data_IF_982382091452
#
_entry.id   IF_982382091452
#
_cell.length_a   1.000
_cell.length_b   1.000
_cell.length_c   1.000
_cell.angle_alpha   90.00
_cell.angle_beta   90.00
_cell.angle_gamma   90.00
#
_symmetry.space_group_name_H-M   'P 1'
#
loop_
_entity.id
_entity.type
_entity.pdbx_description
1 polymer ?
#
# COMPACT_ATOMS: atom_id res chain seq x y z
N UNK A 1 72.86 14.54 -4.80
CA UNK A 1 72.10 14.33 -5.54
C UNK A 1 70.66 14.07 -5.04
N UNK A 2 69.77 14.88 -6.09
CA UNK A 2 68.20 14.97 -5.06
C UNK A 2 67.28 14.16 -5.80
N UNK A 3 66.81 13.40 -5.06
CA UNK A 3 65.61 12.18 -5.63
C UNK A 3 64.27 12.35 -5.55
N UNK A 4 63.99 12.54 -6.79
CA UNK A 4 62.74 12.59 -7.22
C UNK A 4 61.64 11.90 -7.15
N UNK A 5 60.46 11.70 -6.52
CA UNK A 5 59.42 10.09 -6.68
C UNK A 5 58.23 10.87 -6.35
N UNK A 6 57.55 10.19 -8.04
CA UNK A 6 56.44 10.72 -8.11
C UNK A 6 55.35 9.38 -7.81
N UNK A 7 54.32 9.27 -7.45
CA UNK A 7 52.98 8.81 -6.99
C UNK A 7 52.10 8.80 -7.80
N UNK A 8 51.82 7.82 -8.25
CA UNK A 8 50.28 8.10 -9.32
C UNK A 8 49.51 7.11 -8.76
N UNK A 9 48.24 7.88 -8.73
CA UNK A 9 47.11 7.32 -7.54
C UNK A 9 45.23 7.07 -9.09
N UNK A 10 45.26 6.29 -8.98
CA UNK A 10 44.01 6.02 -10.09
C UNK A 10 42.50 5.93 -9.15
N UNK A 11 41.76 7.46 -8.93
CA UNK A 11 40.89 7.20 -8.25
C UNK A 11 40.12 8.58 -7.91
N UNK A 12 38.78 9.30 -7.88
CA UNK A 12 38.22 9.03 -9.26
C UNK A 12 38.72 9.53 -10.39
N UNK A 13 39.63 9.82 -10.42
CA UNK A 13 40.15 10.47 -11.59
C UNK A 13 41.91 10.50 -11.38
N UNK A 14 42.77 10.26 -12.32
CA UNK A 14 43.94 10.04 -12.24
C UNK A 14 44.94 11.23 -11.85
N UNK A 15 45.54 11.19 -10.51
CA UNK A 15 46.37 12.17 -10.10
C UNK A 15 47.54 11.97 -9.25
N UNK A 16 48.50 12.19 -9.85
CA UNK A 16 50.13 12.21 -9.57
C UNK A 16 50.40 13.03 -8.05
N UNK A 17 51.48 13.21 -7.30
CA UNK A 17 52.21 13.66 -6.69
C UNK A 17 53.48 13.17 -6.60
N UNK A 18 54.36 14.48 -6.41
CA UNK A 18 55.57 14.68 -6.06
C UNK A 18 56.17 14.17 -4.71
N UNK A 19 56.98 13.96 -4.26
CA UNK A 19 58.61 14.30 -3.39
C UNK A 19 59.67 14.69 -3.95
N UNK A 20 60.43 15.44 -2.86
CA UNK A 20 61.89 15.74 -3.76
C UNK A 20 62.64 16.10 -2.21
N UNK A 21 63.95 14.98 -1.85
CA UNK A 21 64.59 15.20 -1.22
C UNK A 21 66.01 14.43 -1.51
N UNK A 22 67.14 14.97 -0.70
CA UNK A 22 68.51 14.25 -0.54
C UNK A 22 68.38 13.05 -0.45
N UNK A 23 67.47 12.17 0.13
CA UNK A 23 67.25 11.03 0.80
C UNK A 23 66.22 10.48 -0.13
N UNK A 24 66.48 9.30 -1.00
CA UNK A 24 64.90 8.49 -1.20
C UNK A 24 64.15 8.09 -0.31
N UNK A 25 64.10 7.67 0.94
CA UNK A 25 63.21 7.41 1.82
C UNK A 25 62.54 8.43 2.65
N UNK A 26 63.30 9.28 2.35
CA UNK A 26 62.40 10.82 2.89
C UNK A 26 61.56 12.04 1.24
N UNK A 27 61.83 11.37 0.01
CA UNK A 27 61.49 11.46 -1.25
C UNK A 27 60.11 10.72 -1.06
N UNK A 28 60.14 9.72 -0.27
CA UNK A 28 58.89 9.01 -0.63
C UNK A 28 57.97 9.23 0.45
N UNK A 29 58.44 9.66 1.93
CA UNK A 29 57.49 10.04 2.81
C UNK A 29 56.60 11.57 1.84
N UNK A 30 57.64 12.15 1.71
CA UNK A 30 56.94 13.23 0.89
C UNK A 30 56.15 13.05 -0.01
N UNK A 31 55.61 12.64 -1.02
CA UNK A 31 55.32 12.38 -1.57
C UNK A 31 53.85 11.44 -1.52
N UNK A 32 54.28 10.19 -0.53
CA UNK A 32 53.25 10.03 0.13
C UNK A 32 52.22 10.78 0.88
N UNK A 33 52.59 11.79 1.64
CA UNK A 33 52.09 12.76 2.47
C UNK A 33 51.03 13.50 1.54
N UNK A 34 52.07 14.25 0.33
CA UNK A 34 51.14 14.99 -0.82
C UNK A 34 49.65 14.09 -1.23
N UNK A 35 50.20 13.13 -1.18
CA UNK A 35 49.14 11.74 -1.87
C UNK A 35 47.56 12.23 -0.46
N UNK A 36 48.69 11.95 0.64
CA UNK A 36 47.51 11.94 1.69
C UNK A 36 46.76 12.84 1.86
N UNK A 37 47.08 13.91 1.70
CA UNK A 37 46.93 15.90 1.70
C UNK A 37 45.52 16.04 0.58
N UNK A 38 46.17 15.66 -0.17
CA UNK A 38 45.14 15.31 -2.20
C UNK A 38 43.40 14.27 -1.19
N UNK A 39 43.87 13.29 -0.94
CA UNK A 39 42.57 12.54 -0.45
C UNK A 39 42.21 12.75 0.85
N UNK A 40 42.25 13.88 1.82
CA UNK A 40 41.86 14.93 2.46
C UNK A 40 41.31 15.63 2.13
N UNK A 41 41.39 16.94 0.97
CA UNK A 41 40.60 17.76 0.18
C UNK A 41 39.93 17.21 -0.49
N UNK A 42 40.30 15.80 -1.23
CA UNK A 42 39.09 15.10 -1.82
C UNK A 42 37.92 14.10 -0.54
N UNK A 43 38.04 14.66 0.64
CA UNK A 43 37.11 14.08 2.07
C UNK A 43 37.03 12.72 1.78
N UNK A 44 38.19 12.11 1.30
CA UNK A 44 37.94 10.40 1.44
C UNK A 44 38.69 10.07 2.23
N UNK A 45 39.32 10.66 3.34
CA UNK A 45 40.08 10.31 4.90
C UNK A 45 40.25 11.24 5.89
N UNK A 46 39.86 11.31 6.77
CA UNK A 46 39.53 12.29 7.86
C UNK A 46 40.98 12.88 7.70
N UNK A 47 41.07 13.91 9.21
CA UNK A 47 42.16 14.89 9.65
C UNK A 47 43.17 13.50 10.31
N UNK A 48 42.51 12.16 10.81
CA UNK A 48 43.45 11.14 11.63
C UNK A 48 44.00 10.19 10.38
N UNK A 49 43.81 10.02 9.03
CA UNK A 49 44.03 9.41 7.55
C UNK A 49 43.44 7.75 7.86
N UNK A 50 42.19 8.27 8.59
CA UNK A 50 41.10 6.79 8.42
C UNK A 50 40.14 7.57 6.94
N UNK A 51 39.86 6.17 6.37
CA UNK A 51 39.09 6.14 5.23
C UNK A 51 37.34 6.48 5.87
N UNK A 52 37.46 7.71 5.46
CA UNK A 52 35.42 7.98 5.14
C UNK A 52 34.86 7.09 4.53
N UNK A 53 34.71 6.18 4.80
CA UNK A 53 33.73 4.96 4.43
C UNK A 53 32.47 6.12 4.32
N UNK A 54 31.46 5.99 3.66
CA UNK A 54 30.46 6.93 4.02
C UNK A 54 29.39 6.89 4.97
N UNK A 55 29.82 7.23 5.78
CA UNK A 55 29.05 7.77 7.70
C UNK A 55 28.20 8.69 6.93
N UNK A 56 27.85 8.99 6.09
CA UNK A 56 26.73 10.40 5.64
C UNK A 56 26.64 10.10 4.26
N UNK A 57 25.69 8.50 4.22
CA UNK A 57 24.46 8.87 2.95
C UNK A 57 23.78 9.56 3.77
N UNK A 58 23.72 10.80 2.89
CA UNK A 58 23.14 11.98 3.37
C UNK A 58 21.04 10.88 3.91
N UNK A 59 20.73 11.07 5.10
CA UNK A 59 19.34 10.61 5.40
C UNK A 59 18.40 11.51 4.46
N UNK A 60 17.96 10.42 3.28
CA UNK A 60 16.72 11.20 2.90
C UNK A 60 15.57 10.68 3.31
N UNK A 61 15.40 11.47 4.58
CA UNK A 61 13.93 11.29 5.61
C UNK A 61 14.22 9.86 6.54
N UNK A 62 15.04 10.00 7.90
CA UNK A 62 14.94 8.67 8.93
C UNK A 62 14.77 7.39 8.49
N UNK A 63 15.25 7.23 7.22
CA UNK A 63 15.52 5.90 7.02
C UNK A 63 16.85 5.01 7.20
N UNK A 64 16.61 4.20 8.15
CA UNK A 64 17.57 3.32 8.31
C UNK A 64 17.80 2.19 7.24
N UNK A 65 19.14 2.15 6.66
CA UNK A 65 19.92 1.57 5.71
C UNK A 65 19.49 0.49 5.37
N UNK A 66 19.19 -0.46 6.93
CA UNK A 66 18.84 -1.98 6.86
C UNK A 66 17.82 -1.87 6.47
N UNK A 67 16.42 -0.77 6.06
CA UNK A 67 15.45 -1.77 5.54
C UNK A 67 15.26 -1.22 4.07
N UNK A 68 15.96 -0.50 3.47
CA UNK A 68 16.01 -0.19 1.95
C UNK A 68 15.53 -0.94 0.81
N UNK A 69 16.15 -2.34 1.21
CA UNK A 69 16.11 -3.56 0.33
C UNK A 69 14.62 -3.63 0.21
N UNK A 70 14.10 -3.75 1.80
CA UNK A 70 12.51 -4.40 1.46
C UNK A 70 11.46 -3.32 0.84
N UNK A 71 11.73 -2.05 1.16
CA UNK A 71 11.09 -0.73 0.65
C UNK A 71 11.23 -0.52 -1.16
N UNK A 72 12.39 -0.78 -1.49
CA UNK A 72 12.74 -0.62 -2.57
C UNK A 72 11.88 -2.19 -3.37
N UNK A 73 11.62 -3.50 -2.94
CA UNK A 73 10.97 -4.48 -3.29
C UNK A 73 9.27 -4.15 -3.38
N UNK A 74 8.95 -3.90 -2.13
CA UNK A 74 7.51 -3.33 -2.58
C UNK A 74 6.96 -2.67 -3.36
N UNK A 75 7.76 -0.98 -3.64
CA UNK A 75 8.26 -0.24 -4.28
C UNK A 75 7.67 -1.55 -6.02
N UNK A 76 8.51 -1.74 -6.48
CA UNK A 76 8.74 -2.61 -7.67
C UNK A 76 8.03 -3.52 -8.23
N UNK A 77 7.29 -4.65 -6.93
CA UNK A 77 5.88 -5.57 -6.86
C UNK A 77 4.78 -4.55 -6.92
N UNK A 78 4.34 -3.16 -6.68
CA UNK A 78 3.29 -2.96 -6.78
C UNK A 78 3.53 -2.16 -8.18
N UNK A 79 4.53 -1.95 -9.15
CA UNK A 79 4.78 -1.63 -10.58
C UNK A 79 4.53 -2.77 -11.32
N UNK A 80 5.23 -4.35 -10.92
CA UNK A 80 5.22 -4.98 -11.46
C UNK A 80 3.07 -5.52 -11.03
N UNK A 81 2.54 -5.59 -10.26
CA UNK A 81 1.24 -5.57 -10.59
C UNK A 81 0.34 -4.84 -11.36
N UNK A 82 1.28 -3.35 -11.88
CA UNK A 82 0.46 -2.79 -12.70
C UNK A 82 0.49 -2.65 -14.16
N UNK A 83 2.03 -2.61 -14.35
CA UNK A 83 2.70 -3.27 -15.77
C UNK A 83 2.55 -4.17 -16.07
N UNK A 84 2.50 -5.52 -15.48
CA UNK A 84 2.51 -7.18 -16.00
C UNK A 84 3.43 -7.24 -16.55
N UNK A 85 5.09 -6.68 -16.77
CA UNK A 85 6.20 -7.08 -16.91
C UNK A 85 7.02 -7.51 -16.01
N UNK A 86 7.52 -8.64 -15.73
CA UNK A 86 8.49 -9.42 -14.62
C UNK A 86 9.92 -8.53 -15.03
N UNK A 87 10.03 -7.90 -16.20
CA UNK A 87 11.03 -7.11 -16.06
C UNK A 87 11.46 -5.65 -15.34
N UNK A 88 10.71 -5.35 -14.40
CA UNK A 88 10.17 -4.78 -13.62
C UNK A 88 11.48 -5.10 -12.47
N UNK A 89 11.10 -6.27 -11.72
CA UNK A 89 12.18 -6.84 -10.71
C UNK A 89 13.59 -6.15 -10.81
N UNK A 90 13.47 -6.18 -9.05
CA UNK A 90 15.02 -5.20 -9.00
C UNK A 90 16.00 -6.82 -9.29
N UNK A 91 17.54 -6.84 -9.58
CA UNK A 91 18.13 -7.79 -9.31
C UNK A 91 19.83 -7.41 -8.97
N UNK A 92 19.86 -8.25 -8.09
CA UNK A 92 21.12 -8.24 -7.39
C UNK A 92 21.58 -9.33 -8.01
N UNK A 93 23.39 -8.36 -8.22
CA UNK A 93 24.68 -9.29 -8.48
C UNK A 93 25.55 -9.11 -7.31
N UNK A 94 25.79 -9.97 -6.79
CA UNK A 94 26.76 -9.80 -5.48
C UNK A 94 28.11 -10.49 -5.57
N UNK A 95 29.11 -10.23 -5.16
CA UNK A 95 30.36 -10.47 -5.46
C UNK A 95 30.65 -10.20 -3.78
N UNK A 96 32.36 -11.10 -3.29
CA UNK A 96 32.47 -10.83 -2.27
C UNK A 96 34.07 -10.88 -2.48
N UNK A 97 34.61 -9.77 -2.28
CA UNK A 97 35.76 -9.18 -2.76
C UNK A 97 36.77 -9.53 -1.29
N UNK A 98 37.62 -10.30 -1.59
CA UNK A 98 38.68 -10.21 -0.89
C UNK A 98 39.85 -9.16 -0.87
N UNK A 99 39.84 -8.39 0.78
CA UNK A 99 40.94 -7.42 0.78
C UNK A 99 42.46 -7.98 0.18
N UNK A 100 42.90 -7.06 -0.47
CA UNK A 100 44.20 -7.02 -0.56
C UNK A 100 44.97 -6.23 0.47
N UNK A 101 46.31 -6.58 0.93
CA UNK A 101 47.36 -6.08 1.89
C UNK A 101 46.48 -5.60 2.89
N UNK A 102 46.05 -6.75 3.81
CA UNK A 102 45.08 -6.36 5.22
C UNK A 102 44.64 -5.51 5.41
N UNK A 103 43.29 -4.89 4.59
CA UNK A 103 42.24 -4.79 4.07
C UNK A 103 41.08 -6.03 4.51
N UNK A 104 40.03 -5.93 5.83
CA UNK A 104 38.78 -6.76 5.53
C UNK A 104 38.03 -6.92 4.35
N UNK A 105 37.41 -8.19 4.31
CA UNK A 105 36.56 -9.10 3.10
C UNK A 105 35.69 -7.88 3.17
N UNK A 106 34.89 -7.50 1.85
CA UNK A 106 33.97 -6.72 2.09
C UNK A 106 33.02 -7.20 0.80
N UNK A 107 31.60 -6.82 0.76
CA UNK A 107 31.08 -7.34 -0.16
C UNK A 107 30.14 -6.40 -1.24
N UNK A 108 30.41 -6.65 -2.40
CA UNK A 108 30.18 -5.70 -3.33
C UNK A 108 28.65 -6.29 -4.47
N UNK A 109 27.74 -5.30 -4.13
CA UNK A 109 26.38 -5.49 -4.72
C UNK A 109 25.96 -4.55 -5.94
N UNK A 110 25.82 -5.34 -6.54
CA UNK A 110 24.96 -4.38 -8.58
C UNK A 110 24.01 -4.59 -8.02
N UNK A 111 22.95 -3.94 -7.95
CA UNK A 111 21.62 -3.28 -8.58
C UNK A 111 21.22 -3.19 -9.77
N UNK A 112 20.65 -4.00 -10.70
CA UNK A 112 20.26 -3.68 -11.78
C UNK A 112 18.60 -3.36 -11.35
N UNK A 113 17.87 -2.20 -12.20
CA UNK A 113 16.78 -1.66 -12.12
C UNK A 113 16.47 -1.31 -13.10
N UNK A 114 15.21 -1.61 -13.88
CA UNK A 114 15.02 -1.23 -15.18
C UNK A 114 13.56 -0.20 -15.15
N UNK A 115 14.01 1.14 -15.46
CA UNK A 115 12.38 2.24 -15.18
C UNK A 115 12.87 3.11 -15.24
N UNK A 116 12.34 4.02 -16.36
CA UNK A 116 12.08 3.82 -17.59
C UNK A 116 13.16 3.29 -18.79
N UNK A 117 14.11 3.07 -18.40
CA UNK A 117 15.57 2.75 -19.00
C UNK A 117 16.12 1.52 -18.07
N UNK A 118 17.34 0.78 -18.60
CA UNK A 118 17.89 0.05 -17.51
C UNK A 118 19.36 0.97 -16.75
N UNK A 119 19.25 0.86 -15.70
CA UNK A 119 20.19 1.40 -14.76
C UNK A 119 21.14 0.63 -13.20
N UNK A 120 21.78 0.81 -13.07
CA UNK A 120 22.92 -0.18 -12.00
C UNK A 120 23.38 0.75 -10.95
N UNK A 121 23.04 0.31 -9.59
CA UNK A 121 23.21 0.98 -8.56
C UNK A 121 24.38 -0.28 -7.91
N UNK A 122 25.81 0.54 -7.18
CA UNK A 122 26.52 -0.56 -6.55
C UNK A 122 26.76 -0.08 -4.94
N UNK A 123 26.79 -1.02 -4.22
CA UNK A 123 26.89 -0.64 -3.05
C UNK A 123 27.70 -1.61 -2.06
N UNK A 124 28.76 -1.15 -1.20
CA UNK A 124 29.85 -2.18 -0.79
C UNK A 124 29.57 -1.64 0.77
N UNK A 125 29.77 -3.27 1.40
CA UNK A 125 29.72 -3.20 2.77
C UNK A 125 30.37 -4.44 3.59
N UNK A 126 30.65 -4.63 4.58
CA UNK A 126 31.33 -5.78 5.83
C UNK A 126 30.49 -6.81 5.37
N UNK A 127 28.80 -6.38 4.97
CA UNK A 127 27.87 -7.67 5.25
C UNK A 127 27.56 -7.73 4.13
N UNK A 128 26.96 -8.85 3.54
CA UNK A 128 26.12 -9.11 2.01
C UNK A 128 24.98 -8.05 1.93
N UNK A 129 24.14 -8.64 3.14
CA UNK A 129 23.08 -7.61 3.80
C UNK A 129 22.91 -5.86 3.50
N UNK A 130 24.10 -5.72 4.37
CA UNK A 130 24.25 -4.16 3.89
C UNK A 130 24.81 -3.51 2.76
N UNK A 131 25.34 -4.05 2.50
CA UNK A 131 25.90 -4.51 0.47
C UNK A 131 24.56 -4.12 -0.41
N UNK A 132 23.89 -4.74 -0.37
CA UNK A 132 22.71 -4.72 -1.01
C UNK A 132 21.72 -3.45 -0.55
N UNK A 133 21.38 -3.44 0.64
CA UNK A 133 20.73 -2.27 1.19
C UNK A 133 20.99 -0.79 0.53
N UNK A 134 22.77 -0.75 0.59
CA UNK A 134 23.66 0.31 0.66
C UNK A 134 22.99 0.90 -1.54
N UNK A 135 22.98 -0.12 -1.82
CA UNK A 135 22.58 -0.33 -2.99
C UNK A 135 21.12 0.25 -3.54
N UNK A 136 20.10 -0.47 -2.15
CA UNK A 136 18.80 -0.12 -2.85
C UNK A 136 18.66 1.14 -1.95
N UNK A 137 19.38 1.77 -1.39
CA UNK A 137 19.40 3.24 -0.75
C UNK A 137 19.19 4.34 -1.98
N UNK A 138 20.60 3.93 -2.77
CA UNK A 138 20.63 4.72 -4.08
C UNK A 138 20.07 4.58 -4.90
N UNK A 139 19.45 3.27 -5.43
CA UNK A 139 18.57 3.46 -6.16
C UNK A 139 16.72 4.31 -6.06
N UNK A 140 16.77 3.89 -4.45
CA UNK A 140 15.68 4.99 -4.36
C UNK A 140 15.43 6.20 -4.04
N UNK A 141 17.20 6.69 -4.10
CA UNK A 141 17.39 7.97 -3.97
C UNK A 141 17.22 8.69 -6.08
N UNK A 142 17.68 8.32 -6.31
CA UNK A 142 17.89 8.28 -7.62
C UNK A 142 15.93 8.54 -8.64
N UNK A 143 15.00 7.18 -7.84
CA UNK A 143 13.66 7.36 -7.84
C UNK A 143 13.16 8.45 -7.52
N UNK A 144 13.27 9.20 -6.71
CA UNK A 144 13.24 10.59 -6.06
C UNK A 144 13.18 11.67 -6.86
N UNK A 145 14.42 11.96 -7.19
CA UNK A 145 15.57 13.29 -8.01
C UNK A 145 14.69 12.34 -9.41
N UNK A 146 14.10 11.58 -10.04
CA UNK A 146 13.08 11.54 -10.57
C UNK A 146 11.47 11.98 -10.86
N UNK A 147 10.90 11.88 -9.59
CA UNK A 147 9.68 12.61 -9.20
C UNK A 147 8.83 10.99 -9.28
N UNK A 148 9.31 10.14 -9.67
CA UNK A 148 8.28 8.44 -9.65
C UNK A 148 8.03 8.42 -8.19
N UNK A 149 8.90 8.34 -7.41
CA UNK A 149 8.48 8.39 -5.81
C UNK A 149 8.55 9.73 -5.19
N UNK A 150 7.10 9.58 -4.29
CA UNK A 150 7.56 11.36 -3.25
C UNK A 150 8.17 11.23 -1.94
N UNK A 151 8.73 12.37 -1.20
CA UNK A 151 8.89 12.33 0.07
C UNK A 151 8.53 10.92 0.88
N UNK A 152 7.40 10.59 0.93
CA UNK A 152 7.23 9.39 1.66
C UNK A 152 7.12 8.34 1.07
N UNK A 153 7.77 7.88 0.25
CA UNK A 153 8.42 6.74 -0.76
C UNK A 153 7.22 5.71 -1.53
N UNK A 154 5.85 6.77 -1.79
CA UNK A 154 5.13 6.36 -2.42
C UNK A 154 4.95 6.54 -3.93
N UNK A 155 4.85 5.93 -4.91
CA UNK A 155 4.58 6.02 -6.27
C UNK A 155 3.87 7.07 -6.58
N UNK A 156 4.10 7.98 -7.24
CA UNK A 156 3.80 9.31 -7.79
C UNK A 156 3.24 8.52 -9.46
N UNK A 157 1.76 8.44 -9.09
CA UNK A 157 1.29 7.99 -10.15
C UNK A 157 0.39 8.81 -11.19
N UNK A 158 0.24 10.19 -10.57
CA UNK A 158 -0.48 11.74 -11.65
C UNK A 158 0.55 12.72 -10.83
N UNK A 159 1.26 13.59 -11.16
CA UNK A 159 1.75 14.79 -11.08
C UNK A 159 0.43 15.70 -10.59
N UNK A 160 0.84 16.72 -9.68
CA UNK A 160 -0.84 17.76 -9.30
C UNK A 160 -0.81 18.69 -11.06
N UNK A 161 0.04 18.80 -11.79
CA UNK A 161 -0.18 19.23 -13.09
C UNK A 161 -1.32 17.97 -14.16
N UNK A 162 -1.11 16.80 -13.84
CA UNK A 162 -1.92 15.64 -14.33
C UNK A 162 -3.13 15.66 -14.17
N UNK A 163 -3.23 15.71 -12.77
CA UNK A 163 -4.76 15.72 -12.17
C UNK A 163 -5.64 16.90 -12.61
N UNK A 164 -5.17 18.03 -12.53
CA UNK A 164 -5.75 19.39 -12.86
C UNK A 164 -5.82 19.83 -14.50
N UNK A 165 -5.38 18.54 -15.28
CA UNK A 165 -5.92 18.57 -16.52
C UNK A 165 -7.10 17.35 -16.85
N UNK A 166 -6.72 16.52 -16.35
CA UNK A 166 -8.17 15.51 -16.18
C UNK A 166 -8.97 16.43 -15.32
N UNK A 167 -9.03 17.12 -14.35
CA UNK A 167 -10.44 18.08 -13.83
C UNK A 167 -10.87 18.76 -14.99
N UNK A 168 -10.19 19.21 -15.68
CA UNK A 168 -10.52 20.07 -16.93
C UNK A 168 -11.46 19.31 -17.62
N UNK A 169 -10.85 18.68 -17.70
CA UNK A 169 -11.51 17.38 -18.83
C UNK A 169 -12.93 16.92 -18.81
N UNK A 170 -13.21 16.08 -17.09
CA UNK A 170 -14.36 15.98 -16.97
C UNK A 170 -15.28 16.97 -16.34
N UNK A 171 -15.13 18.54 -16.70
CA UNK A 171 -15.68 19.13 -16.19
C UNK A 171 -16.32 20.45 -17.33
N UNK A 172 -16.02 19.72 -18.35
CA UNK A 172 -16.48 20.51 -19.84
C UNK A 172 -17.94 19.85 -19.98
N UNK A 173 -18.94 20.76 -20.18
CA UNK A 173 -20.38 20.31 -20.47
C UNK A 173 -20.14 19.59 -21.64
N UNK A 174 -20.70 18.74 -22.08
CA UNK A 174 -20.76 17.70 -23.14
C UNK A 174 -21.99 18.09 -23.92
N UNK A 175 -21.99 18.37 -24.85
CA UNK A 175 -23.38 18.85 -26.14
C UNK A 175 -23.53 18.07 -26.57
N UNK A 176 -24.65 17.30 -25.81
CA UNK A 176 -25.77 16.03 -26.08
C UNK A 176 -26.70 16.89 -27.19
N UNK A 177 -26.64 16.52 -28.28
CA UNK A 177 -27.94 16.93 -29.50
C UNK A 177 -28.86 15.70 -29.27
N UNK A 178 -30.04 15.94 -29.42
CA UNK A 178 -31.29 15.38 -28.92
C UNK A 178 -31.94 14.88 -30.63
N UNK A 179 -32.28 13.91 -31.64
CA UNK A 179 -32.83 14.08 -32.33
C UNK A 179 -34.40 14.61 -32.30
N UNK A 180 -34.81 15.46 -33.20
CA UNK A 180 -36.29 15.84 -32.40
C UNK A 180 -37.29 14.47 -33.11
N UNK A 181 -36.63 13.63 -33.59
CA UNK A 181 -37.87 12.08 -33.86
C UNK A 181 -37.80 11.31 -32.39
N UNK A 182 -36.67 11.52 -31.63
CA UNK A 182 -36.36 11.35 -30.16
C UNK A 182 -37.19 12.48 -29.42
N UNK A 183 -37.06 14.01 -29.61
CA UNK A 183 -37.85 14.80 -28.41
C UNK A 183 -39.62 14.10 -29.02
N UNK A 184 -40.03 13.85 -30.00
CA UNK A 184 -41.36 13.87 -30.28
C UNK A 184 -41.78 12.13 -29.14
N UNK A 185 -41.18 11.12 -29.46
CA UNK A 185 -40.76 9.82 -28.38
C UNK A 185 -41.29 10.76 -27.24
N UNK A 186 -40.17 11.25 -26.42
CA UNK A 186 -39.91 11.62 -25.12
C UNK A 186 -41.19 12.89 -24.74
N UNK A 187 -41.89 13.82 -25.41
CA UNK A 187 -43.18 14.07 -25.28
C UNK A 187 -44.52 13.19 -25.32
N UNK A 188 -44.62 12.10 -26.36
CA UNK A 188 -45.64 11.49 -26.18
C UNK A 188 -45.14 10.46 -25.16
N UNK A 189 -44.03 10.09 -24.30
CA UNK A 189 -44.16 8.92 -22.86
C UNK A 189 -44.55 10.09 -21.76
N UNK A 190 -44.25 11.60 -21.55
CA UNK A 190 -44.70 12.02 -20.73
C UNK A 190 -45.73 12.50 -20.89
N UNK A 191 -46.63 12.61 -22.19
CA UNK A 191 -47.76 12.96 -21.94
C UNK A 191 -48.72 11.62 -21.48
N UNK A 192 -48.23 10.41 -21.47
CA UNK A 192 -48.96 9.04 -21.13
C UNK A 192 -48.62 8.71 -20.05
N UNK A 193 -47.36 9.31 -19.09
CA UNK A 193 -47.37 9.18 -17.48
C UNK A 193 -48.44 10.47 -16.92
N UNK A 194 -48.15 11.40 -17.72
CA UNK A 194 -49.27 12.51 -17.20
C UNK A 194 -50.64 11.84 -17.26
N UNK A 195 -51.30 11.46 -18.23
CA UNK A 195 -52.59 10.97 -18.39
C UNK A 195 -52.55 9.58 -17.23
N UNK A 196 -51.92 8.64 -17.12
CA UNK A 196 -51.58 7.59 -16.15
C UNK A 196 -52.12 8.12 -14.59
N UNK A 197 -50.86 9.18 -14.63
CA UNK A 197 -51.37 9.94 -12.94
C UNK A 197 -52.96 10.60 -12.64
N UNK A 198 -53.64 10.80 -13.73
CA UNK A 198 -55.01 11.35 -13.86
C UNK A 198 -56.12 10.33 -13.82
N UNK A 199 -55.26 8.71 -14.05
CA UNK A 199 -56.49 7.89 -14.18
C UNK A 199 -56.55 6.76 -13.18
N UNK A 200 -56.27 6.87 -12.16
CA UNK A 200 -56.10 6.31 -10.97
C UNK A 200 -57.50 5.55 -10.13
N UNK A 201 -58.22 4.66 -10.81
CA UNK A 201 -58.93 3.89 -9.51
C UNK A 201 -57.93 2.69 -9.22
N UNK A 202 -58.25 2.63 -7.68
CA UNK A 202 -57.94 1.56 -7.30
C UNK A 202 -58.23 0.08 -7.86
N UNK A 203 -57.65 -0.94 -8.33
CA UNK A 203 -58.20 -2.29 -8.47
C UNK A 203 -57.33 -2.92 -9.55
N UNK A 204 -56.36 -3.71 -8.79
CA UNK A 204 -55.83 -5.44 -9.05
C UNK A 204 -54.39 -5.29 -9.98
N UNK A 205 -54.11 -5.62 -9.16
CA UNK A 205 -52.31 -5.61 -9.31
C UNK A 205 -51.65 -7.15 -10.56
N UNK A 206 -52.63 -7.67 -11.61
CA UNK A 206 -51.97 -8.53 -12.09
C UNK A 206 -51.55 -8.46 -13.49
N UNK A 207 -52.51 -6.90 -14.13
CA UNK A 207 -51.78 -6.58 -15.58
C UNK A 207 -50.97 -6.41 -16.01
N UNK A 208 -49.59 -5.78 -14.87
CA UNK A 208 -48.14 -4.67 -15.23
C UNK A 208 -47.36 -6.27 -15.34
N UNK A 209 -47.79 -7.53 -15.05
CA UNK A 209 -46.43 -8.21 -15.46
C UNK A 209 -46.10 -9.00 -16.80
N UNK A 210 -46.89 -7.67 -17.72
CA UNK A 210 -47.10 -8.61 -19.00
C UNK A 210 -46.18 -7.61 -20.31
N UNK A 211 -46.18 -6.53 -19.43
CA UNK A 211 -45.28 -5.33 -20.35
C UNK A 211 -44.10 -4.48 -19.97
N UNK A 212 -43.57 -5.51 -18.64
CA UNK A 212 -41.81 -5.32 -18.23
C UNK A 212 -41.05 -6.07 -19.64
N UNK A 213 -40.42 -5.05 -20.73
CA UNK A 213 -39.50 -5.06 -21.06
C UNK A 213 -38.40 -5.63 -20.35
N UNK A 214 -38.14 -6.63 -20.60
CA UNK A 214 -36.78 -7.57 -19.49
C UNK A 214 -35.50 -6.63 -20.29
N UNK A 215 -35.24 -5.93 -19.37
CA UNK A 215 -34.10 -5.38 -19.17
C UNK A 215 -33.16 -6.61 -18.28
N UNK A 216 -32.11 -6.82 -19.18
CA UNK A 216 -30.76 -7.54 -18.93
C UNK A 216 -30.63 -7.37 -17.67
N UNK A 217 -31.05 -7.48 -16.65
CA UNK A 217 -30.39 -7.47 -14.99
C UNK A 217 -29.04 -8.30 -15.98
N UNK A 218 -28.03 -7.39 -15.82
CA UNK A 218 -26.65 -7.95 -15.38
C UNK A 218 -26.36 -8.97 -14.06
N UNK A 219 -26.24 -10.25 -14.58
CA UNK A 219 -26.11 -11.51 -13.69
C UNK A 219 -25.25 -10.71 -12.48
N UNK A 220 -25.46 -10.53 -11.43
CA UNK A 220 -24.73 -10.07 -10.13
C UNK A 220 -24.31 -11.50 -9.44
N UNK A 221 -23.58 -12.15 -9.53
CA UNK A 221 -22.55 -13.21 -8.74
C UNK A 221 -22.13 -12.48 -7.64
N UNK A 222 -22.56 -13.79 -6.50
CA UNK A 222 -21.84 -13.56 -5.66
C UNK A 222 -20.73 -13.88 -5.43
N UNK A 223 -19.86 -12.98 -4.34
CA UNK A 223 -18.23 -13.07 -4.79
C UNK A 223 -18.18 -14.39 -4.15
N UNK A 224 -19.04 -14.58 -2.93
CA UNK A 224 -18.36 -16.31 -2.24
C UNK A 224 -18.54 -17.44 -2.64
N UNK A 225 -19.89 -17.41 -2.87
CA UNK A 225 -20.35 -18.68 -4.45
C UNK A 225 -20.54 -18.60 -5.57
N UNK A 226 -20.41 -17.67 -5.73
CA UNK A 226 -20.22 -17.68 -7.32
C UNK A 226 -21.70 -18.34 -8.12
N UNK A 227 -23.06 -18.20 -7.09
CA UNK A 227 -23.97 -18.08 -7.58
C UNK A 227 -24.69 -16.83 -8.73
N UNK A 228 -25.69 -16.64 -8.61
CA UNK A 228 -26.58 -15.79 -9.48
C UNK A 228 -27.25 -15.08 -7.91
N UNK A 229 -26.47 -14.12 -7.63
CA UNK A 229 -27.40 -13.01 -6.41
C UNK A 229 -28.74 -12.69 -6.81
N UNK A 230 -29.55 -12.91 -5.96
CA UNK A 230 -30.89 -13.08 -5.65
C UNK A 230 -31.20 -11.81 -4.73
N UNK A 231 -31.59 -10.93 -4.30
CA UNK A 231 -31.99 -9.97 -3.90
C UNK A 231 -33.28 -10.34 -2.84
N UNK A 232 -33.18 -10.54 -1.96
CA UNK A 232 -34.22 -11.23 -0.99
C UNK A 232 -35.05 -10.37 -0.96
N UNK A 233 -36.33 -11.15 -1.22
CA UNK A 233 -37.58 -9.72 -0.97
C UNK A 233 -37.85 -9.18 0.69
N UNK A 234 -38.65 -7.99 0.38
CA UNK A 234 -38.81 -7.34 1.32
C UNK A 234 -39.22 -7.95 2.57
N UNK A 235 -40.29 -8.58 2.25
CA UNK A 235 -40.72 -9.63 3.73
C UNK A 235 -39.71 -11.11 4.17
N UNK A 236 -38.94 -11.59 3.39
CA UNK A 236 -38.06 -12.20 3.53
C UNK A 236 -37.16 -11.06 4.63
N UNK A 237 -36.33 -9.76 4.00
CA UNK A 237 -35.29 -8.77 4.78
C UNK A 237 -36.10 -8.92 6.47
N UNK A 238 -37.88 -8.61 6.15
CA UNK A 238 -38.10 -7.83 7.13
C UNK A 238 -37.80 -9.17 8.61
N UNK A 239 -38.44 -10.46 7.80
CA UNK A 239 -38.56 -11.91 9.02
C UNK A 239 -37.29 -12.55 9.24
N UNK A 240 -36.18 -12.31 8.32
CA UNK A 240 -34.78 -12.26 8.84
C UNK A 240 -34.21 -10.96 9.52
N UNK A 241 -34.10 -10.05 9.84
CA UNK A 241 -34.01 -8.79 10.73
C UNK A 241 -34.64 -9.44 11.71
N UNK A 242 -35.85 -9.58 12.05
CA UNK A 242 -36.67 -9.90 13.40
C UNK A 242 -35.73 -11.28 13.47
N UNK A 243 -35.84 -12.11 13.08
CA UNK A 243 -35.15 -13.67 13.48
C UNK A 243 -33.79 -13.12 14.15
N UNK A 244 -32.96 -12.48 13.48
CA UNK A 244 -31.41 -11.80 14.27
C UNK A 244 -31.54 -10.80 15.13
N UNK A 245 -32.31 -10.35 15.24
CA UNK A 245 -32.51 -9.52 16.87
C UNK A 245 -33.09 -10.45 18.08
N UNK A 246 -33.66 -11.15 17.84
CA UNK A 246 -34.56 -12.63 18.60
C UNK A 246 -33.31 -13.03 19.62
N UNK A 247 -32.25 -13.77 18.10
CA UNK A 247 -31.14 -14.78 18.80
C UNK A 247 -30.39 -13.65 19.30
N UNK A 248 -30.05 -12.06 18.75
CA UNK A 248 -29.20 -11.61 19.68
C UNK A 248 -29.65 -11.35 21.45
N UNK A 249 -31.07 -11.02 21.38
CA UNK A 249 -31.38 -10.88 22.49
C UNK A 249 -31.28 -11.97 23.55
N UNK A 250 -31.71 -13.02 22.85
CA UNK A 250 -31.75 -14.48 23.75
C UNK A 250 -29.91 -15.11 24.11
N UNK A 251 -29.30 -14.46 23.00
CA UNK A 251 -27.77 -14.31 23.47
C UNK A 251 -27.22 -13.67 24.32
N UNK A 252 -27.60 -12.72 24.04
CA UNK A 252 -27.50 -11.42 25.47
C UNK A 252 -27.83 -11.72 27.02
N UNK A 253 -29.38 -12.37 27.01
CA UNK A 253 -29.84 -13.00 28.11
C UNK A 253 -29.13 -14.30 28.85
N UNK A 254 -28.58 -14.81 28.24
CA UNK A 254 -28.08 -16.16 27.99
C UNK A 254 -27.22 -15.62 29.61
N UNK A 255 -27.11 -16.91 30.43
CA UNK A 255 -26.65 -16.93 31.53
C UNK A 255 -25.31 -18.09 31.69
N UNK A 256 -25.14 -19.11 30.50
CA UNK A 256 -23.97 -20.20 30.36
C UNK A 256 -23.19 -19.40 31.02
N UNK A 257 -22.21 -20.30 31.42
CA UNK A 257 -20.78 -19.44 32.49
C UNK A 257 -19.93 -19.08 30.85
N UNK A 258 -19.60 -20.85 29.70
CA UNK A 258 -18.86 -20.26 28.86
C UNK A 258 -19.46 -18.33 27.77
N UNK A 259 -20.41 -18.95 27.47
CA UNK A 259 -21.33 -17.22 27.08
C UNK A 259 -20.50 -15.93 27.73
N UNK A 260 -20.88 -15.96 29.17
CA UNK A 260 -20.59 -15.27 29.98
C UNK A 260 -18.90 -14.68 29.98
N UNK A 261 -18.14 -15.54 29.88
CA UNK A 261 -16.55 -15.64 29.47
C UNK A 261 -16.29 -14.61 28.45
N UNK A 262 -16.95 -15.32 27.29
CA UNK A 262 -17.10 -14.71 26.11
C UNK A 262 -17.07 -13.03 25.67
N UNK A 263 -18.76 -13.00 26.50
CA UNK A 263 -18.88 -11.43 26.77
C UNK A 263 -17.87 -10.33 27.28
N UNK A 264 -17.25 -11.10 28.98
CA UNK A 264 -16.30 -10.58 29.73
C UNK A 264 -15.25 -9.91 28.85
N UNK A 265 -14.58 -11.29 28.17
CA UNK A 265 -13.17 -11.48 26.86
C UNK A 265 -13.58 -10.37 26.24
N UNK A 266 -14.39 -9.93 25.32
CA UNK A 266 -14.83 -9.27 24.37
C UNK A 266 -15.10 -7.78 24.68
N UNK A 267 -15.45 -7.72 25.92
CA UNK A 267 -15.77 -6.15 26.67
C UNK A 267 -14.41 -5.69 27.03
N UNK A 268 -13.57 -7.01 27.84
CA UNK A 268 -11.94 -6.44 28.19
C UNK A 268 -11.19 -5.91 26.99
N UNK A 269 -11.05 -6.22 25.72
CA UNK A 269 -10.62 -5.76 24.45
C UNK A 269 -10.44 -4.00 24.52
N UNK A 270 -9.29 -3.37 23.91
CA UNK A 270 -9.20 -2.20 23.95
C UNK A 270 -9.65 -1.26 23.09
N UNK A 271 -10.41 -1.73 22.00
CA UNK A 271 -10.88 -1.52 20.54
C UNK A 271 -12.83 -1.12 21.28
N UNK A 272 -13.31 -1.93 22.71
CA UNK A 272 -14.08 -1.87 23.13
C UNK A 272 -14.81 -0.26 23.38
N UNK A 273 -13.66 0.26 24.29
CA UNK A 273 -14.14 1.66 24.75
C UNK A 273 -14.51 2.46 23.46
N UNK A 274 -13.63 2.15 22.16
CA UNK A 274 -13.58 3.06 21.08
C UNK A 274 -15.15 2.82 20.25
N UNK A 275 -15.97 1.57 20.67
CA UNK A 275 -17.45 1.33 19.92
C UNK A 275 -17.86 2.27 19.41
N UNK A 276 -18.29 3.44 20.19
CA UNK A 276 -19.48 4.23 19.53
C UNK A 276 -18.93 5.34 18.59
N UNK A 277 -17.46 5.88 18.67
CA UNK A 277 -17.06 6.65 18.27
C UNK A 277 -16.78 6.02 16.30
N UNK A 278 -16.56 4.51 16.57
CA UNK A 278 -16.05 3.62 15.61
C UNK A 278 -17.70 3.77 14.39
N UNK A 279 -18.76 3.58 15.19
CA UNK A 279 -19.92 3.40 14.55
C UNK A 279 -20.66 5.17 14.04
N UNK A 280 -20.16 5.56 14.50
CA UNK A 280 -20.39 7.10 14.48
C UNK A 280 -19.80 7.60 13.07
N UNK A 281 -18.49 7.57 13.46
CA UNK A 281 -17.49 7.95 12.23
C UNK A 281 -17.98 7.08 10.97
N UNK A 282 -18.29 5.84 11.30
CA UNK A 282 -18.69 5.14 9.38
C UNK A 282 -19.86 5.36 8.93
N UNK A 283 -20.91 5.87 9.79
CA UNK A 283 -22.39 6.06 9.22
C UNK A 283 -22.43 7.61 8.48
N UNK A 284 -20.71 8.88 9.45
CA UNK A 284 -21.22 9.82 8.66
C UNK A 284 -20.37 9.91 7.79
N UNK A 285 -19.32 8.77 7.47
CA UNK A 285 -17.96 8.98 6.53
C UNK A 285 -18.01 7.36 5.69
N UNK A 286 -17.82 7.48 4.08
CA UNK A 286 -18.17 6.72 3.48
C UNK A 286 -16.69 5.44 3.16
N UNK A 287 -15.27 6.65 4.01
CA UNK A 287 -14.05 5.59 4.17
C UNK A 287 -13.59 6.04 5.37
N UNK A 288 -13.15 4.82 6.22
CA UNK A 288 -12.39 5.21 7.43
C UNK A 288 -11.33 4.58 7.67
N UNK A 289 -10.60 5.22 8.29
CA UNK A 289 -8.81 4.63 8.62
C UNK A 289 -9.01 4.53 10.13
N UNK A 290 -9.29 2.66 10.47
CA UNK A 290 -8.69 2.22 11.60
C UNK A 290 -7.18 1.75 12.31
N UNK A 291 -6.58 2.71 12.79
CA UNK A 291 -5.60 2.76 13.39
C UNK A 291 -5.10 2.35 14.57
N UNK A 292 -4.61 1.07 14.94
CA UNK A 292 -4.67 0.65 16.68
C UNK A 292 -2.80 -0.72 16.77
N UNK A 293 -3.03 -0.91 17.71
CA UNK A 293 -1.96 -2.13 18.00
C UNK A 293 -2.52 -3.05 18.07
N UNK A 294 -1.09 -3.93 17.61
CA UNK A 294 -1.79 -5.64 17.19
C UNK A 294 -2.44 -6.11 18.71
N UNK A 295 -3.11 -6.52 18.50
CA UNK A 295 -4.46 -7.42 19.30
C UNK A 295 -5.58 -7.05 20.13
N UNK A 296 -5.60 -5.32 19.64
CA UNK A 296 -6.52 -4.09 20.51
C UNK A 296 -7.92 -5.12 19.87
N UNK A 297 -7.97 -6.27 18.90
CA UNK A 297 -9.65 -6.12 18.68
C UNK A 297 -10.35 -6.07 17.10
N UNK A 298 -8.86 -5.22 16.51
CA UNK A 298 -10.02 -4.99 14.84
C UNK A 298 -10.98 -5.79 14.42
N UNK A 299 -9.97 -7.07 13.45
CA UNK A 299 -10.57 -7.84 12.71
C UNK A 299 -11.63 -8.50 13.04
N UNK A 300 -11.55 -8.98 14.71
CA UNK A 300 -12.46 -9.33 15.37
C UNK A 300 -13.58 -8.57 16.00
N UNK A 301 -13.47 -7.61 16.45
CA UNK A 301 -14.48 -6.77 17.37
C UNK A 301 -15.18 -6.23 16.03
N UNK A 302 -14.57 -4.74 15.06
CA UNK A 302 -15.50 -4.27 14.43
C UNK A 302 -16.12 -4.60 13.42
N UNK A 303 -16.28 -5.58 12.73
CA UNK A 303 -17.25 -6.62 11.72
C UNK A 303 -18.83 -6.71 12.87
N UNK A 304 -18.29 -7.00 14.00
CA UNK A 304 -19.29 -7.40 14.98
C UNK A 304 -20.00 -6.37 15.41
N UNK A 305 -19.01 -5.18 15.95
CA UNK A 305 -20.40 -4.12 15.98
C UNK A 305 -21.34 -3.71 14.95
N UNK A 306 -20.70 -3.50 13.67
CA UNK A 306 -21.54 -3.04 13.01
C UNK A 306 -22.64 -3.72 12.59
N UNK A 307 -22.46 -5.17 12.57
CA UNK A 307 -23.38 -5.67 12.54
C UNK A 307 -24.68 -6.10 13.51
N UNK A 308 -23.78 -5.97 14.94
CA UNK A 308 -24.77 -6.11 15.88
C UNK A 308 -25.40 -4.60 15.79
N UNK A 309 -24.94 -3.47 15.88
CA UNK A 309 -25.69 -2.02 15.46
C UNK A 309 -26.89 -2.28 14.40
N UNK A 310 -26.79 -3.13 13.12
CA UNK A 310 -27.70 -3.13 12.46
C UNK A 310 -28.79 -4.35 12.73
N UNK A 311 -28.29 -5.15 13.47
CA UNK A 311 -29.39 -5.82 14.26
C UNK A 311 -30.06 -5.23 14.73
N UNK A 312 -29.89 -4.69 16.05
CA UNK A 312 -30.13 -3.79 17.45
C UNK A 312 -31.61 -2.88 16.47
N UNK A 313 -31.06 -2.40 15.37
CA UNK A 313 -31.91 -1.22 14.38
C UNK A 313 -33.70 -2.04 13.33
N UNK A 314 -33.15 -3.13 13.12
CA UNK A 314 -34.19 -4.36 13.09
C UNK A 314 -33.70 -4.36 11.63
N UNK A 315 -32.67 -3.86 11.54
CA UNK A 315 -32.06 -4.02 10.02
C UNK A 315 -31.21 -5.58 9.75
N UNK A 316 -30.79 -5.72 10.54
CA UNK A 316 -30.02 -7.28 10.44
C UNK A 316 -29.46 -7.80 9.13
N UNK A 317 -31.00 -8.08 8.21
CA UNK A 317 -30.65 -8.49 6.96
C UNK A 317 -30.17 -7.97 6.00
N UNK A 318 -29.78 -6.66 6.16
CA UNK A 318 -29.44 -5.46 5.20
C UNK A 318 -27.86 -5.03 5.10
N UNK A 319 -27.15 -6.10 6.16
CA UNK A 319 -25.92 -5.73 6.80
C UNK A 319 -25.11 -6.79 5.92
N UNK A 320 -24.47 -6.65 5.01
CA UNK A 320 -23.36 -7.98 4.63
C UNK A 320 -22.40 -7.38 4.50
N UNK A 321 -20.94 -7.70 5.36
CA UNK A 321 -19.50 -7.49 5.53
C UNK A 321 -18.66 -7.97 5.71
N UNK A 322 -17.99 -8.12 4.46
CA UNK A 322 -16.67 -8.93 3.92
C UNK A 322 -15.36 -8.04 4.48
N UNK A 323 -14.80 -9.16 4.75
CA UNK A 323 -13.48 -8.41 5.51
C UNK A 323 -12.34 -9.67 4.48
N UNK A 324 -11.73 -8.70 4.06
CA UNK A 324 -10.36 -9.62 3.55
C UNK A 324 -9.12 -9.46 4.45
N UNK A 325 -8.31 -10.91 4.52
CA UNK A 325 -7.10 -10.98 5.57
C UNK A 325 -6.11 -11.50 4.33
N UNK A 326 -4.49 -10.72 3.89
CA UNK A 326 -3.57 -11.31 3.16
C UNK A 326 -3.50 -12.53 3.55
N UNK A 327 -3.53 -13.59 4.09
CA UNK A 327 -3.26 -14.77 4.50
C UNK A 327 -4.35 -15.77 4.27
N UNK A 328 -4.86 -16.80 4.21
CA UNK A 328 -5.69 -17.56 4.29
C UNK A 328 -5.75 -18.17 5.17
N UNK A 329 -5.08 -18.56 6.08
CA UNK A 329 -5.24 -18.94 7.59
C UNK A 329 -5.52 -18.12 8.43
N UNK A 330 -5.19 -16.72 8.41
CA UNK A 330 -6.09 -15.70 9.01
C UNK A 330 -6.98 -15.17 8.68
N UNK A 331 -7.63 -15.51 7.14
CA UNK A 331 -9.09 -15.81 7.48
C UNK A 331 -9.92 -16.78 7.96
N UNK A 332 -9.26 -18.10 7.78
CA UNK A 332 -10.14 -18.82 8.51
C UNK A 332 -10.32 -18.88 10.15
N UNK A 333 -9.23 -18.48 10.53
CA UNK A 333 -8.45 -18.36 12.15
C UNK A 333 -9.79 -17.44 12.50
N UNK A 334 -9.41 -16.27 11.85
CA UNK A 334 -10.68 -14.90 12.46
C UNK A 334 -12.26 -15.03 12.38
N UNK A 335 -12.56 -16.06 11.03
CA UNK A 335 -13.72 -16.22 10.92
C UNK A 335 -14.47 -16.98 11.95
N UNK A 336 -13.42 -18.37 12.31
CA UNK A 336 -13.41 -19.71 13.65
C UNK A 336 -14.25 -18.99 14.88
N UNK A 337 -13.19 -18.30 14.94
CA UNK A 337 -13.02 -16.92 16.14
C UNK A 337 -14.27 -16.34 16.13
N UNK A 338 -14.55 -15.76 15.31
CA UNK A 338 -15.71 -14.51 15.65
C UNK A 338 -17.09 -15.61 15.79
N UNK A 339 -17.09 -16.60 14.92
CA UNK A 339 -18.46 -17.87 15.25
C UNK A 339 -18.46 -17.98 16.18
N UNK A 340 -17.70 -18.61 17.35
CA UNK A 340 -17.29 -18.83 18.67
C UNK A 340 -17.41 -17.91 19.73
N UNK A 341 -17.07 -16.64 19.66
CA UNK A 341 -17.29 -15.08 20.06
C UNK A 341 -18.78 -14.97 19.98
N UNK A 342 -20.04 -15.58 18.76
CA UNK A 342 -21.46 -15.43 18.80
C UNK A 342 -21.66 -16.54 19.17
N UNK A 343 -21.48 -17.71 19.89
CA UNK A 343 -21.82 -18.99 20.13
C UNK A 343 -22.62 -19.60 18.60
N UNK A 344 -22.16 -19.23 17.12
CA UNK A 344 -22.34 -19.46 15.83
C UNK A 344 -21.22 -20.58 15.64
N UNK A 345 -21.34 -21.69 15.20
CA UNK A 345 -20.92 -22.76 14.19
C UNK A 345 -20.74 -23.00 12.68
#
# INVERSE_FOLDING_TARGET
MMWQIKLAMTWPERFETEGLSSKKSEAETIAYLNACQKLKEYGIIDQNNQLLLPKNIMTFGDTDIRYSKGELGNIFQRIWTRYGKQEFIPKYKTVKIKGIFGNEDYWKSELQLIYPEAKTFEGCAARLRDAESIAATKALHWLHEKGIINKKKQLVVYSKSDVSKLEKVQSAPCSVYIPETLQDKMSSVLCDIEKEKTNLPFENNETIKELMVEEKQDEVYDIITENIYMAPSETEIILRSREMFEKRVWFGESSEPELLEIKRVRSSLPISEKREEILKTLEENQVVVLSGDTGCGKTTQVPQFILDDYISHMKGALCNIVVTQPRRISAISVAERVAAERGEK
#
